data_IF_197955597638
#
_entry.id   IF_197955597638
#
_cell.length_a   1.000
_cell.length_b   1.000
_cell.length_c   1.000
_cell.angle_alpha   90.00
_cell.angle_beta   90.00
_cell.angle_gamma   90.00
#
_symmetry.space_group_name_H-M   'P 1'
#
loop_
_entity.id
_entity.type
_entity.pdbx_description
1 polymer ?
#
# COMPACT_ATOMS: atom_id res chain seq x y z
N UNK A 1 32.49 -17.77 -2.12
CA UNK A 1 31.32 -18.41 -1.58
C UNK A 1 30.10 -18.03 -2.18
N UNK A 2 29.39 -19.05 -2.95
CA UNK A 2 28.15 -19.05 -3.86
C UNK A 2 27.26 -18.27 -3.48
N UNK A 3 27.18 -16.74 -3.75
CA UNK A 3 25.66 -16.21 -2.90
C UNK A 3 25.00 -17.40 -3.58
N UNK A 4 24.02 -17.60 -2.41
CA UNK A 4 22.65 -18.53 -2.42
C UNK A 4 21.10 -16.99 -2.40
N UNK A 5 22.00 -15.94 -2.83
CA UNK A 5 21.05 -14.71 -3.18
C UNK A 5 20.42 -15.36 -4.70
N UNK A 6 18.99 -14.65 -4.86
CA UNK A 6 18.35 -15.51 -5.91
C UNK A 6 18.65 -13.72 -7.23
N UNK A 7 19.09 -14.08 -8.11
CA UNK A 7 18.95 -13.11 -9.03
C UNK A 7 18.16 -12.32 -9.13
N UNK A 8 18.23 -11.10 -9.26
CA UNK A 8 17.33 -9.87 -8.98
C UNK A 8 16.86 -9.96 -10.82
N UNK A 9 17.31 -9.99 -11.58
CA UNK A 9 17.29 -10.23 -13.20
C UNK A 9 16.68 -11.43 -13.81
N UNK A 10 15.78 -11.17 -14.00
CA UNK A 10 14.76 -12.50 -14.53
C UNK A 10 15.29 -12.99 -15.73
N UNK A 11 15.62 -12.28 -17.25
CA UNK A 11 16.62 -12.53 -18.23
C UNK A 11 16.85 -11.14 -18.81
N UNK A 12 17.55 -11.16 -20.00
CA UNK A 12 17.74 -10.32 -20.97
C UNK A 12 17.49 -10.08 -22.04
N UNK A 13 17.04 -9.26 -22.64
CA UNK A 13 17.06 -8.91 -23.88
C UNK A 13 17.60 -7.93 -24.90
N UNK A 14 18.42 -8.22 -25.70
CA UNK A 14 18.95 -6.91 -26.50
C UNK A 14 19.80 -6.00 -25.75
N UNK A 15 20.46 -6.25 -24.26
CA UNK A 15 20.81 -5.57 -23.55
C UNK A 15 19.76 -4.91 -22.03
N UNK A 16 18.89 -4.96 -22.51
CA UNK A 16 18.22 -4.89 -21.59
C UNK A 16 17.32 -5.93 -20.52
N UNK A 17 17.89 -5.30 -19.10
CA UNK A 17 17.62 -6.67 -18.39
C UNK A 17 15.88 -6.37 -17.45
N UNK A 18 15.23 -7.69 -18.03
CA UNK A 18 14.01 -7.86 -17.08
C UNK A 18 14.04 -8.12 -16.01
N UNK A 19 13.86 -7.22 -14.77
CA UNK A 19 13.93 -7.77 -12.76
C UNK A 19 12.70 -8.46 -12.78
N UNK A 20 12.72 -9.07 -12.03
CA UNK A 20 11.84 -9.93 -11.15
C UNK A 20 10.75 -9.03 -10.10
N UNK A 21 11.59 -7.81 -9.90
CA UNK A 21 10.29 -6.91 -9.18
C UNK A 21 9.47 -6.12 -9.80
N UNK A 22 9.96 -6.00 -11.60
CA UNK A 22 8.77 -5.01 -12.43
C UNK A 22 7.86 -6.40 -12.68
N UNK A 23 8.05 -7.53 -12.43
CA UNK A 23 6.83 -8.43 -13.05
C UNK A 23 5.86 -8.70 -11.32
N UNK A 24 6.73 -8.66 -10.70
CA UNK A 24 6.22 -9.12 -9.47
C UNK A 24 4.89 -7.84 -9.35
N UNK A 25 5.25 -6.65 -9.28
CA UNK A 25 4.75 -5.38 -9.44
C UNK A 25 3.38 -5.63 -10.24
N UNK A 26 3.64 -6.12 -11.46
CA UNK A 26 2.68 -6.17 -12.71
C UNK A 26 1.77 -7.14 -11.84
N UNK A 27 1.98 -8.35 -11.59
CA UNK A 27 1.14 -9.69 -11.38
C UNK A 27 0.47 -8.61 -10.23
N UNK A 28 0.86 -7.87 -8.71
CA UNK A 28 0.05 -7.44 -7.91
C UNK A 28 -0.41 -6.10 -8.21
N UNK A 29 -0.28 -5.70 -9.56
CA UNK A 29 -1.77 -4.81 -9.87
C UNK A 29 -2.60 -5.46 -10.61
N UNK A 30 -2.33 -6.44 -11.81
CA UNK A 30 -2.99 -7.48 -12.15
C UNK A 30 -4.50 -8.04 -10.95
N UNK A 31 -3.55 -8.85 -10.15
CA UNK A 31 -4.54 -9.32 -8.69
C UNK A 31 -5.37 -8.42 -7.90
N UNK A 32 -4.56 -7.11 -8.08
CA UNK A 32 -5.43 -6.14 -7.23
C UNK A 32 -6.83 -5.35 -8.06
N UNK A 33 -6.64 -5.33 -9.69
CA UNK A 33 -7.45 -5.25 -10.42
C UNK A 33 -8.71 -5.97 -10.71
N UNK A 34 -8.58 -7.33 -10.45
CA UNK A 34 -9.43 -8.73 -10.65
C UNK A 34 -10.30 -8.76 -9.31
N UNK A 35 -9.49 -8.18 -7.86
CA UNK A 35 -10.51 -7.95 -7.07
C UNK A 35 -11.40 -7.01 -6.96
N UNK A 36 -10.89 -5.95 -7.32
CA UNK A 36 -11.24 -4.58 -7.42
C UNK A 36 -12.86 -5.08 -8.98
N UNK A 37 -12.19 -5.26 -9.31
CA UNK A 37 -13.88 -6.11 -10.46
C UNK A 37 -14.63 -6.26 -9.65
N UNK A 38 -13.96 -8.08 -8.76
CA UNK A 38 -15.13 -8.92 -8.37
C UNK A 38 -15.78 -7.77 -7.21
N UNK A 39 -15.28 -7.21 -6.67
CA UNK A 39 -15.76 -6.59 -5.69
C UNK A 39 -16.75 -5.49 -6.25
N UNK A 40 -16.61 -4.71 -7.12
CA UNK A 40 -17.18 -3.67 -8.09
C UNK A 40 -18.75 -4.45 -8.85
N UNK A 41 -18.63 -5.54 -9.41
CA UNK A 41 -20.09 -6.55 -9.44
C UNK A 41 -21.20 -6.92 -8.33
N UNK A 42 -20.38 -7.01 -6.82
CA UNK A 42 -21.19 -7.29 -5.92
C UNK A 42 -22.10 -5.91 -5.85
N UNK A 43 -21.96 -4.81 -6.35
CA UNK A 43 -22.65 -3.24 -6.11
C UNK A 43 -22.93 -3.42 -7.63
N UNK A 44 -23.06 -4.07 -9.26
CA UNK A 44 -23.44 -3.61 -10.33
C UNK A 44 -22.34 -2.62 -11.11
N UNK A 45 -21.34 -2.48 -10.19
CA UNK A 45 -20.09 -1.28 -10.85
C UNK A 45 -19.71 -2.07 -12.16
N UNK A 46 -20.01 -2.08 -13.34
CA UNK A 46 -19.37 -2.86 -14.43
C UNK A 46 -18.02 -2.94 -14.46
N UNK A 47 -16.86 -3.75 -14.96
CA UNK A 47 -15.75 -3.84 -14.81
C UNK A 47 -14.65 -3.33 -15.68
N UNK A 48 -15.33 -2.35 -16.74
CA UNK A 48 -14.66 -1.31 -17.43
C UNK A 48 -14.12 -0.19 -16.55
N UNK A 49 -15.21 0.06 -15.74
CA UNK A 49 -14.34 1.10 -14.78
C UNK A 49 -13.40 0.60 -13.99
N UNK A 50 -13.03 -0.29 -13.52
CA UNK A 50 -12.02 -0.55 -12.60
C UNK A 50 -10.73 -0.40 -13.82
N UNK A 51 -11.06 -1.29 -14.74
CA UNK A 51 -10.12 -1.14 -16.13
C UNK A 51 -9.68 0.40 -16.25
N UNK A 52 -10.37 0.84 -16.55
CA UNK A 52 -10.40 2.16 -17.40
C UNK A 52 -9.50 3.34 -15.89
N UNK A 53 -10.11 2.97 -14.87
CA UNK A 53 -9.42 3.66 -13.44
C UNK A 53 -7.84 3.20 -13.34
N UNK A 54 -7.57 1.84 -13.77
CA UNK A 54 -5.75 1.34 -13.28
C UNK A 54 -5.08 1.94 -14.92
N UNK A 55 -5.76 1.97 -15.96
CA UNK A 55 -5.44 2.67 -17.50
C UNK A 55 -5.03 4.19 -17.22
N UNK A 56 -5.75 5.19 -16.11
CA UNK A 56 -5.93 6.21 -16.17
C UNK A 56 -4.74 6.27 -15.06
N UNK A 57 -5.01 5.68 -13.61
CA UNK A 57 -4.30 6.07 -12.40
C UNK A 57 -3.23 6.21 -12.63
N UNK A 58 -2.65 4.98 -13.40
CA UNK A 58 -0.97 4.54 -13.47
C UNK A 58 0.08 5.28 -14.20
N UNK A 59 -0.52 5.82 -15.02
CA UNK A 59 0.22 6.78 -16.15
C UNK A 59 0.11 7.84 -15.31
N UNK A 60 -0.98 8.48 -14.21
CA UNK A 60 -1.15 9.54 -13.49
C UNK A 60 -0.15 9.41 -12.66
N UNK A 61 -0.32 8.60 -11.77
CA UNK A 61 1.09 8.50 -10.72
C UNK A 61 2.21 8.30 -11.06
N UNK A 62 2.55 7.63 -11.63
CA UNK A 62 3.72 7.65 -12.75
C UNK A 62 4.63 9.15 -13.59
N UNK A 63 3.49 9.85 -13.78
CA UNK A 63 3.30 11.49 -14.23
C UNK A 63 4.05 12.21 -12.72
N UNK A 64 2.67 11.80 -11.58
CA UNK A 64 3.05 12.79 -10.52
C UNK A 64 4.20 12.52 -9.73
N UNK A 65 4.40 11.07 -9.73
CA UNK A 65 5.57 10.80 -8.75
C UNK A 65 6.87 11.46 -9.67
N UNK A 66 6.93 11.52 -11.05
CA UNK A 66 8.53 12.21 -11.27
C UNK A 66 7.99 13.59 -11.48
N UNK A 67 7.32 14.26 -11.39
CA UNK A 67 6.74 15.89 -11.24
C UNK A 67 7.16 16.19 -9.76
N UNK A 68 6.78 15.35 -8.90
CA UNK A 68 7.36 15.62 -7.26
C UNK A 68 8.93 15.17 -7.45
N UNK A 69 9.24 14.70 -7.24
CA UNK A 69 10.67 14.22 -7.35
C UNK A 69 11.47 15.72 -7.90
N UNK A 70 10.91 16.03 -9.60
CA UNK A 70 12.06 17.13 -9.96
C UNK A 70 11.92 17.93 -9.19
N UNK A 71 10.73 18.63 -8.40
CA UNK A 71 10.21 19.57 -7.55
C UNK A 71 11.22 19.89 -6.43
N UNK A 72 11.66 18.52 -5.74
CA UNK A 72 12.54 18.52 -4.68
C UNK A 72 13.91 18.15 -5.20
N UNK A 73 14.26 18.00 -6.07
CA UNK A 73 15.56 18.03 -6.89
C UNK A 73 15.83 19.21 -8.06
N UNK A 74 15.15 20.37 -7.96
CA UNK A 74 15.43 20.54 -8.96
C UNK A 74 16.55 21.71 -9.23
N UNK A 75 17.64 21.84 -8.65
CA UNK A 75 18.98 22.16 -8.95
C UNK A 75 19.32 20.83 -9.80
N UNK A 76 19.15 19.84 -10.23
CA UNK A 76 19.48 18.83 -10.98
C UNK A 76 19.19 18.68 -12.38
N UNK A 77 18.08 19.56 -12.20
CA UNK A 77 17.28 19.57 -13.56
C UNK A 77 17.70 21.31 -14.59
N UNK A 78 17.98 21.70 -13.53
CA UNK A 78 17.57 23.34 -13.99
C UNK A 78 18.65 23.71 -15.55
N UNK A 79 19.91 23.25 -15.45
CA UNK A 79 20.56 23.30 -16.83
C UNK A 79 20.68 22.08 -17.86
N UNK A 80 19.63 21.01 -17.51
CA UNK A 80 18.88 19.73 -18.40
C UNK A 80 17.44 19.70 -18.48
N UNK A 81 16.34 20.21 -18.66
CA UNK A 81 15.38 20.32 -18.83
C UNK A 81 14.54 19.13 -19.28
N UNK A 82 15.40 18.95 -20.37
CA UNK A 82 15.09 17.16 -21.23
C UNK A 82 15.23 16.30 -20.29
N UNK A 83 15.76 15.97 -19.15
CA UNK A 83 16.28 15.03 -18.36
C UNK A 83 15.10 14.83 -17.41
N UNK A 84 14.30 15.40 -17.12
CA UNK A 84 12.88 15.31 -16.75
C UNK A 84 11.84 14.45 -17.11
N UNK A 85 12.41 14.07 -18.43
CA UNK A 85 11.25 12.98 -19.49
C UNK A 85 12.28 12.13 -18.97
N UNK A 86 12.97 11.59 -18.28
CA UNK A 86 13.89 10.53 -18.72
C UNK A 86 13.58 9.44 -17.40
N UNK A 87 12.56 8.60 -17.26
CA UNK A 87 11.96 8.39 -16.03
C UNK A 87 12.53 6.90 -16.09
N UNK A 88 13.61 6.68 -16.69
CA UNK A 88 14.46 5.00 -17.19
C UNK A 88 15.89 5.34 -16.62
N UNK A 89 16.35 6.59 -16.35
CA UNK A 89 17.32 6.47 -15.19
C UNK A 89 16.75 7.15 -13.86
N UNK A 90 15.60 6.39 -13.51
CA UNK A 90 15.20 6.45 -11.89
C UNK A 90 14.51 7.60 -11.67
N UNK A 91 14.05 8.28 -10.50
CA UNK A 91 14.09 9.08 -9.72
C UNK A 91 12.26 9.38 -9.65
N UNK A 92 11.77 8.60 -8.91
CA UNK A 92 10.29 8.40 -9.06
C UNK A 92 9.91 8.83 -7.36
N UNK A 93 9.53 9.49 -7.07
CA UNK A 93 9.17 9.82 -5.65
C UNK A 93 7.25 9.15 -5.08
N UNK A 94 7.68 8.28 -4.68
CA UNK A 94 6.03 7.41 -4.09
C UNK A 94 5.15 8.90 -3.69
N UNK A 95 5.66 9.57 -3.05
CA UNK A 95 4.30 10.24 -2.79
C UNK A 95 3.70 11.14 -3.64
N UNK A 96 4.31 11.21 -4.82
CA UNK A 96 3.83 11.97 -6.12
C UNK A 96 3.20 10.62 -6.46
N UNK A 97 3.48 9.82 -6.64
CA UNK A 97 2.61 8.44 -7.09
C UNK A 97 1.02 8.76 -6.49
N UNK A 98 1.15 8.60 -5.16
CA UNK A 98 0.07 8.87 -4.33
C UNK A 98 -0.79 9.52 -4.82
N UNK A 99 -0.49 10.79 -4.73
CA UNK A 99 -1.20 12.09 -4.90
C UNK A 99 -1.87 11.94 -6.35
N UNK A 100 -0.93 11.74 -7.53
CA UNK A 100 -1.63 11.67 -8.38
C UNK A 100 -2.52 10.35 -8.66
N UNK A 101 -2.60 9.34 -8.05
CA UNK A 101 -3.56 8.52 -8.10
C UNK A 101 -4.61 8.50 -7.53
N UNK A 102 -4.16 9.71 -6.29
CA UNK A 102 -5.79 9.81 -5.82
C UNK A 102 -6.28 11.35 -6.51
N UNK A 103 -5.14 12.09 -6.57
CA UNK A 103 -6.28 13.36 -7.45
C UNK A 103 -6.98 12.34 -8.64
N UNK A 104 -6.26 11.36 -9.96
CA UNK A 104 -6.69 10.78 -10.80
C UNK A 104 -8.34 9.91 -10.65
N UNK A 105 -8.44 9.04 -9.27
CA UNK A 105 -9.57 8.13 -8.88
C UNK A 105 -10.78 9.53 -8.25
N UNK A 106 -10.35 10.35 -7.89
CA UNK A 106 -11.18 11.58 -7.43
C UNK A 106 -12.24 11.71 -8.50
N UNK A 107 -11.10 12.53 -9.55
CA UNK A 107 -11.74 12.81 -10.99
C UNK A 107 -12.51 12.29 -10.92
N UNK A 108 -12.16 10.75 -11.77
CA UNK A 108 -12.58 9.90 -12.69
C UNK A 108 -13.87 9.08 -11.99
N UNK A 109 -14.12 9.04 -10.49
CA UNK A 109 -15.21 8.78 -9.82
C UNK A 109 -16.32 9.46 -10.33
N UNK A 110 -15.78 10.65 -9.73
CA UNK A 110 -16.63 11.73 -9.95
C UNK A 110 -17.44 12.26 -11.55
N UNK A 111 -16.51 12.14 -12.25
CA UNK A 111 -16.62 11.83 -13.96
C UNK A 111 -17.41 10.84 -14.08
N UNK A 112 -17.43 9.72 -13.36
CA UNK A 112 -18.30 8.84 -13.91
C UNK A 112 -19.71 8.78 -13.38
N UNK A 113 -20.01 9.88 -12.12
CA UNK A 113 -21.11 9.85 -11.43
C UNK A 113 -21.24 8.72 -10.09
N UNK A 114 -20.21 8.18 -9.76
CA UNK A 114 -20.03 7.56 -8.40
C UNK A 114 -19.40 8.92 -7.35
N UNK A 115 -20.19 8.59 -5.95
CA UNK A 115 -19.40 9.12 -4.52
C UNK A 115 -17.80 8.50 -4.50
N UNK A 116 -16.52 9.20 -4.38
CA UNK A 116 -15.09 8.33 -4.38
C UNK A 116 -14.93 7.63 -3.51
N UNK A 117 -15.68 7.65 -1.91
CA UNK A 117 -15.62 6.76 -1.09
C UNK A 117 -16.34 5.58 -1.08
N UNK A 118 -17.21 5.54 -1.83
CA UNK A 118 -17.97 4.29 -2.48
C UNK A 118 -16.90 3.22 -3.07
N UNK A 119 -15.90 4.20 -3.47
CA UNK A 119 -15.42 3.55 -5.12
C UNK A 119 -13.87 2.93 -4.48
N UNK A 120 -13.45 3.96 -3.32
CA UNK A 120 -12.32 4.02 -2.26
C UNK A 120 -12.65 2.23 -1.19
N UNK A 121 -13.83 2.65 -1.03
CA UNK A 121 -14.27 1.31 0.27
C UNK A 121 -14.26 -0.28 -0.71
N UNK A 122 -14.63 0.45 -2.12
CA UNK A 122 -14.47 -0.79 -2.57
C UNK A 122 -13.30 -1.43 -3.34
N UNK A 123 -12.24 -0.37 -3.48
CA UNK A 123 -10.62 -0.94 -4.06
C UNK A 123 -10.07 -0.90 -2.40
N UNK A 124 -9.71 -0.71 -1.78
CA UNK A 124 -9.21 -1.12 -0.46
C UNK A 124 -8.68 -1.77 -0.05
N UNK A 125 -9.47 -3.64 -0.66
CA UNK A 125 -8.76 -4.94 -0.27
C UNK A 125 -8.22 -4.92 -1.56
N UNK A 126 -8.39 -4.27 -2.73
CA UNK A 126 -7.43 -4.83 -3.79
C UNK A 126 -6.01 -3.40 -3.33
N UNK A 127 -5.99 -2.61 -2.98
CA UNK A 127 -4.90 -2.01 -2.66
C UNK A 127 -3.93 -2.78 -1.78
N UNK A 128 -4.61 -3.61 -0.88
CA UNK A 128 -3.76 -5.02 0.71
C UNK A 128 -3.07 -6.02 -0.62
N UNK A 129 -3.69 -6.60 -1.54
CA UNK A 129 -3.26 -7.48 -2.34
C UNK A 129 -2.10 -7.17 -3.12
N UNK A 130 -2.22 -6.06 -3.73
CA UNK A 130 -0.79 -5.15 -4.50
C UNK A 130 0.11 -4.85 -3.09
N UNK A 131 0.01 -4.66 -2.45
CA UNK A 131 0.93 -4.69 -1.07
C UNK A 131 1.68 -5.66 -0.69
N UNK A 132 0.44 -6.63 -0.56
CA UNK A 132 1.19 -7.87 -0.07
C UNK A 132 2.32 -8.45 -1.49
N UNK A 133 1.76 -8.63 -2.04
CA UNK A 133 2.37 -9.03 -4.01
C UNK A 133 3.39 -8.39 -3.74
N UNK A 134 3.71 -7.10 -3.68
CA UNK A 134 4.65 -6.06 -3.68
C UNK A 134 5.79 -5.70 -3.45
N UNK A 135 5.43 -6.46 -2.10
CA UNK A 135 6.36 -7.08 -0.76
C UNK A 135 7.52 -7.82 -1.38
N UNK A 136 6.85 -8.72 -2.15
CA UNK A 136 8.30 -9.77 -2.48
C UNK A 136 8.84 -9.35 -4.38
N UNK A 137 8.78 -8.60 -4.61
CA UNK A 137 9.55 -7.56 -5.24
C UNK A 137 10.47 -7.11 -4.34
N UNK A 138 10.58 -6.81 -3.13
CA UNK A 138 11.41 -6.29 -2.35
C UNK A 138 12.57 -7.45 -1.58
N UNK A 139 11.89 -8.93 -1.55
CA UNK A 139 12.72 -10.20 -1.56
C UNK A 139 13.47 -9.78 -2.45
N UNK A 140 12.66 -10.08 -3.94
CA UNK A 140 13.90 -10.43 -4.95
C UNK A 140 14.83 -9.22 -5.03
N UNK A 141 14.59 -7.99 -4.83
CA UNK A 141 15.92 -6.87 -5.32
C UNK A 141 16.67 -6.91 -3.70
N UNK A 142 16.44 -8.09 -2.55
CA UNK A 142 17.21 -7.72 -1.68
C UNK A 142 17.44 -6.07 -1.09
N UNK A 143 16.26 -5.24 -0.47
CA UNK A 143 16.01 -4.65 -0.35
C UNK A 143 14.63 -4.20 0.63
N UNK A 144 14.47 -2.91 1.79
CA UNK A 144 14.26 -2.71 2.58
C UNK A 144 13.75 -3.64 3.90
N UNK A 145 14.78 -4.35 3.82
CA UNK A 145 15.02 -5.33 5.10
C UNK A 145 15.03 -4.71 6.44
N UNK A 146 15.22 -5.25 7.49
CA UNK A 146 14.89 -5.20 8.27
C UNK A 146 16.48 -5.25 9.70
N UNK A 147 17.10 -5.06 10.57
CA UNK A 147 18.15 -4.85 11.51
C UNK A 147 18.87 -6.90 11.44
N UNK A 148 20.12 -6.63 11.75
CA UNK A 148 20.56 -8.39 11.84
C UNK A 148 20.06 -8.97 12.51
N UNK A 149 20.33 -10.20 12.27
CA UNK A 149 19.32 -11.33 13.41
C UNK A 149 19.85 -12.55 12.84
N UNK A 150 20.13 -13.91 13.87
CA UNK A 150 20.76 -14.66 14.14
C UNK A 150 20.39 -15.75 13.23
N UNK A 151 20.50 -16.62 12.55
CA UNK A 151 19.96 -17.73 11.53
C UNK A 151 18.85 -18.79 12.86
N UNK A 152 19.48 -18.21 13.77
CA UNK A 152 18.59 -19.47 14.13
C UNK A 152 17.26 -19.17 14.74
N UNK A 153 17.16 -17.58 14.86
CA UNK A 153 16.14 -16.90 14.92
C UNK A 153 15.23 -16.71 14.12
N UNK A 154 15.45 -17.14 12.95
CA UNK A 154 14.80 -17.48 11.62
C UNK A 154 13.89 -18.76 11.44
N UNK A 155 15.12 -19.45 11.54
CA UNK A 155 14.74 -21.16 11.18
C UNK A 155 14.03 -21.50 12.58
N UNK A 156 14.50 -21.47 14.08
CA UNK A 156 13.84 -22.20 14.95
C UNK A 156 12.25 -21.19 15.66
N UNK A 157 12.72 -20.24 16.03
CA UNK A 157 11.80 -18.78 16.36
C UNK A 157 10.96 -18.69 15.05
N UNK A 158 11.10 -17.90 14.03
CA UNK A 158 10.04 -17.66 13.13
C UNK A 158 9.58 -18.85 12.29
N UNK A 159 10.52 -19.89 12.41
CA UNK A 159 10.08 -21.28 11.37
C UNK A 159 10.14 -20.56 10.28
N UNK A 160 11.32 -20.15 9.39
CA UNK A 160 11.27 -19.35 7.77
C UNK A 160 11.52 -20.52 6.78
N UNK A 161 11.23 -20.80 6.22
CA UNK A 161 11.91 -22.10 4.68
C UNK A 161 13.05 -21.55 4.36
N UNK A 162 13.60 -22.88 4.36
CA UNK A 162 15.34 -22.11 3.91
C UNK A 162 15.81 -21.12 2.46
N UNK A 163 14.78 -21.12 1.92
CA UNK A 163 15.55 -20.30 0.74
C UNK A 163 14.69 -19.23 1.09
N UNK A 164 14.01 -18.34 2.10
CA UNK A 164 13.59 -17.09 2.28
C UNK A 164 15.11 -16.96 3.06
N UNK A 165 15.67 -17.68 4.00
CA UNK A 165 16.37 -17.90 5.09
C UNK A 165 18.06 -17.41 5.08
N UNK A 166 18.05 -18.02 3.41
CA UNK A 166 19.38 -18.10 2.69
C UNK A 166 19.41 -16.92 1.83
N UNK A 167 18.08 -16.43 1.48
CA UNK A 167 18.16 -15.17 0.65
C UNK A 167 18.25 -13.87 1.56
N UNK A 168 18.00 -13.84 2.98
CA UNK A 168 18.12 -12.79 3.61
C UNK A 168 19.59 -12.99 4.65
N UNK A 169 20.42 -13.62 3.74
CA UNK A 169 21.58 -13.39 4.36
C UNK A 169 22.06 -12.09 3.28
N UNK A 170 22.46 -10.99 3.61
CA UNK A 170 22.67 -9.94 2.81
C UNK A 170 24.36 -9.01 3.03
N UNK A 171 24.93 -8.88 1.77
CA UNK A 171 26.13 -7.91 2.06
C UNK A 171 26.26 -6.92 1.86
N UNK A 172 26.26 -5.84 2.34
CA UNK A 172 25.75 -4.42 2.18
C UNK A 172 27.24 -3.40 2.35
N UNK A 173 26.74 -2.01 2.26
CA UNK A 173 28.54 -1.47 2.80
C UNK A 173 27.94 -1.47 4.41
N UNK A 174 26.91 -1.27 4.89
CA UNK A 174 26.95 -1.54 6.61
C UNK A 174 27.69 -2.61 7.12
N UNK A 175 27.22 -3.65 6.91
CA UNK A 175 28.04 -4.66 6.73
C UNK A 175 28.59 -6.36 6.06
N UNK A 176 29.88 -5.51 5.35
CA UNK A 176 30.70 -5.94 4.14
C UNK A 176 31.01 -7.44 4.49
N UNK A 177 31.02 -8.20 5.78
CA UNK A 177 31.11 -9.48 5.67
C UNK A 177 29.76 -10.46 5.67
N UNK A 178 28.91 -9.60 5.41
CA UNK A 178 27.12 -10.62 5.52
C UNK A 178 26.73 -10.54 6.35
N UNK A 179 25.18 -10.22 6.93
CA UNK A 179 24.51 -10.70 7.84
C UNK A 179 23.09 -11.50 7.90
N UNK A 180 22.84 -12.14 8.08
CA UNK A 180 21.17 -12.49 8.40
C UNK A 180 20.07 -11.62 8.99
N UNK A 181 19.45 -10.77 7.86
CA UNK A 181 18.61 -9.97 8.15
C UNK A 181 16.96 -9.86 8.53
N UNK A 182 15.96 -9.46 9.00
CA UNK A 182 14.92 -9.65 9.44
C UNK A 182 14.27 -9.34 8.11
N UNK A 183 13.48 -10.30 7.64
CA UNK A 183 12.44 -10.29 6.28
C UNK A 183 11.07 -9.77 6.65
N UNK A 184 11.51 -8.24 6.27
CA UNK A 184 10.25 -7.20 6.65
C UNK A 184 9.22 -7.64 5.63
N UNK A 185 9.91 -8.09 4.66
CA UNK A 185 8.87 -8.16 2.78
C UNK A 185 7.64 -8.94 3.91
N UNK A 186 8.31 -10.18 4.58
CA UNK A 186 7.41 -11.11 4.70
C UNK A 186 6.38 -10.34 5.90
N UNK A 187 6.77 -9.80 6.62
CA UNK A 187 6.33 -9.66 7.68
C UNK A 187 5.41 -8.65 7.17
N UNK A 188 5.30 -7.76 5.99
CA UNK A 188 4.74 -6.64 5.56
C UNK A 188 3.81 -7.28 5.03
N UNK A 189 4.13 -8.79 4.25
CA UNK A 189 3.52 -9.54 3.47
C UNK A 189 2.09 -10.40 4.27
N UNK A 190 2.13 -10.37 5.32
CA UNK A 190 1.35 -11.31 6.25
C UNK A 190 0.51 -10.54 7.28
N UNK A 191 1.16 -8.89 7.28
CA UNK A 191 0.11 -8.31 7.88
C UNK A 191 -0.62 -7.58 6.61
N UNK A 192 -0.51 -7.57 5.45
CA UNK A 192 -1.30 -7.20 4.50
C UNK A 192 -2.47 -8.73 4.60
N UNK A 193 -2.03 -9.84 4.60
CA UNK A 193 -2.93 -10.89 4.32
C UNK A 193 -4.21 -10.83 5.38
N UNK A 194 -3.63 -10.59 6.78
CA UNK A 194 -4.40 -10.61 7.74
C UNK A 194 -5.33 -9.27 7.52
N UNK A 195 -5.07 -8.36 7.28
CA UNK A 195 -5.71 -6.83 7.13
C UNK A 195 -6.53 -7.37 5.73
N UNK A 196 -6.49 -8.28 4.51
CA UNK A 196 -7.06 -8.24 3.58
C UNK A 196 -8.48 -9.03 4.59
N UNK A 197 -8.31 -10.44 5.42
CA UNK A 197 -9.13 -10.79 6.08
C UNK A 197 -10.07 -10.24 6.93
N UNK A 198 -9.43 -8.79 7.66
CA UNK A 198 -10.21 -8.32 8.40
C UNK A 198 -10.77 -7.24 8.26
N UNK A 199 -10.60 -6.57 6.37
CA UNK A 199 -11.51 -6.01 5.72
C UNK A 199 -12.51 -6.91 5.35
N UNK A 200 -11.85 -8.24 4.76
CA UNK A 200 -13.40 -9.33 3.89
C UNK A 200 -14.35 -9.54 5.40
N UNK A 201 -14.19 -9.41 7.04
CA UNK A 201 -14.90 -10.06 7.56
C UNK A 201 -15.53 -8.35 8.07
N UNK A 202 -14.76 -7.31 8.14
CA UNK A 202 -15.88 -6.09 8.76
C UNK A 202 -16.82 -5.44 7.10
N UNK A 203 -16.66 -5.59 6.08
CA UNK A 203 -17.14 -5.14 4.80
C UNK A 203 -18.55 -6.39 5.14
N UNK A 204 -18.75 -7.11 5.62
CA UNK A 204 -20.14 -8.28 6.18
C UNK A 204 -20.98 -7.56 7.42
N UNK A 205 -20.69 -6.58 8.05
CA UNK A 205 -20.88 -6.41 9.24
C UNK A 205 -22.39 -4.53 9.07
N UNK A 206 -23.33 -5.30 9.55
CA UNK A 206 -24.02 -4.42 8.98
C UNK A 206 -24.28 -2.82 9.80
N UNK A 207 -23.34 -3.04 10.58
CA UNK A 207 -23.10 -1.71 10.88
C UNK A 207 -22.20 -0.77 10.38
N UNK A 208 -21.49 -0.83 9.29
CA UNK A 208 -20.29 -0.45 8.67
C UNK A 208 -20.49 0.18 7.94
N UNK A 209 -20.49 1.99 8.01
CA UNK A 209 -20.93 3.03 7.12
C UNK A 209 -20.44 3.08 5.95
N UNK A 210 -20.23 3.88 4.85
CA UNK A 210 -19.31 4.29 3.29
C UNK A 210 -18.09 5.21 3.80
N UNK A 211 -16.90 5.13 3.87
CA UNK A 211 -15.78 5.13 4.17
C UNK A 211 -15.23 4.73 5.34
N UNK A 212 -15.84 3.98 6.40
CA UNK A 212 -15.33 3.47 7.31
C UNK A 212 -14.48 2.38 7.24
N UNK A 213 -14.47 1.79 5.39
CA UNK A 213 -13.60 0.39 5.17
C UNK A 213 -12.28 0.75 4.69
N UNK A 214 -11.92 2.40 4.48
CA UNK A 214 -11.16 2.82 3.28
C UNK A 214 -10.34 3.32 4.90
N UNK A 215 -10.93 4.12 6.10
CA UNK A 215 -10.63 4.42 7.52
C UNK A 215 -10.48 2.85 8.13
N UNK A 216 -10.37 1.81 8.24
CA UNK A 216 -10.07 1.05 8.64
C UNK A 216 -9.10 0.19 7.90
N UNK A 217 -9.10 0.23 7.09
CA UNK A 217 -7.25 0.11 5.92
C UNK A 217 -6.47 0.92 6.48
N UNK A 218 -6.52 1.76 6.40
CA UNK A 218 -5.43 3.00 6.83
C UNK A 218 -5.30 2.79 8.41
N UNK A 219 -6.28 2.41 9.26
CA UNK A 219 -5.73 2.15 11.06
C UNK A 219 -5.33 0.77 10.90
N UNK A 220 -5.76 -0.12 9.92
CA UNK A 220 -4.61 -1.33 9.71
C UNK A 220 -2.95 -1.32 9.55
N UNK A 221 -2.99 -0.59 8.34
CA UNK A 221 -2.23 -0.59 7.68
C UNK A 221 -0.74 -0.03 8.54
N UNK A 222 -1.38 1.37 9.14
CA UNK A 222 -0.37 2.01 9.84
C UNK A 222 -0.07 1.35 11.11
N UNK A 223 -1.23 0.76 11.79
CA UNK A 223 -0.24 0.09 12.77
C UNK A 223 0.86 -0.88 12.54
N UNK A 224 0.32 -1.90 11.31
CA UNK A 224 1.69 -2.82 10.91
C UNK A 224 3.01 -1.93 10.34
N UNK A 225 2.73 -0.71 9.67
CA UNK A 225 4.06 0.15 9.23
C UNK A 225 4.56 0.78 10.70
N UNK A 226 3.47 1.20 11.49
CA UNK A 226 4.52 1.59 13.07
C UNK A 226 5.29 0.53 13.33
N UNK A 227 5.09 -0.33 13.94
CA UNK A 227 5.80 -1.64 14.40
C UNK A 227 7.44 -2.21 13.14
N UNK A 228 7.00 -2.64 12.20
CA UNK A 228 7.95 -2.99 10.93
C UNK A 228 9.01 -1.80 11.17
N UNK A 229 8.23 -0.85 10.93
CA UNK A 229 9.52 0.24 10.27
C UNK A 229 10.49 0.49 11.29
N UNK A 230 9.95 -0.10 12.76
CA UNK A 230 10.42 0.00 13.84
C UNK A 230 11.81 -0.92 13.75
N UNK A 231 11.82 -2.25 12.83
CA UNK A 231 12.54 -3.03 12.60
C UNK A 231 13.43 -2.78 11.55
N UNK A 232 13.20 -1.97 10.48
CA UNK A 232 14.29 -1.08 9.59
C UNK A 232 15.41 -0.45 9.96
N UNK A 233 16.25 -0.35 8.90
CA UNK A 233 17.35 -0.01 8.52
C UNK A 233 17.99 1.51 8.18
N UNK A 234 16.87 1.61 6.96
CA UNK A 234 16.56 2.62 5.59
C UNK A 234 15.69 3.33 5.96
N UNK A 235 15.25 4.08 7.60
CA UNK A 235 14.46 4.65 7.48
C UNK A 235 14.65 6.11 7.63
N UNK A 236 13.87 7.02 6.92
CA UNK A 236 13.88 8.58 6.64
C UNK A 236 13.82 9.17 8.31
N UNK A 237 13.97 9.62 9.01
CA UNK A 237 14.12 10.25 10.50
C UNK A 237 14.03 11.42 10.20
N UNK A 238 14.16 12.33 11.74
CA UNK A 238 14.00 13.85 12.03
C UNK A 238 14.58 14.13 13.06
N UNK A 239 14.82 15.08 13.67
CA UNK A 239 15.21 15.31 15.54
C UNK A 239 13.91 15.59 15.36
N UNK A 240 13.32 15.29 16.79
CA UNK A 240 12.12 15.30 17.62
C UNK A 240 12.34 15.41 19.13
N UNK A 241 11.37 16.20 19.70
CA UNK A 241 11.56 16.12 20.99
C UNK A 241 11.16 15.04 21.84
N UNK A 242 12.11 14.80 23.12
CA UNK A 242 12.73 13.52 23.89
C UNK A 242 11.30 13.14 24.61
N UNK A 243 9.97 13.59 24.67
CA UNK A 243 8.66 13.26 25.23
C UNK A 243 8.00 11.97 23.77
N UNK A 244 8.47 12.81 22.83
CA UNK A 244 7.61 12.20 21.82
C UNK A 244 8.41 10.64 21.18
N UNK A 245 10.28 10.91 21.29
CA UNK A 245 10.53 9.52 21.25
C UNK A 245 10.20 8.72 22.75
N UNK A 246 10.09 8.84 23.91
CA UNK A 246 9.51 7.95 24.89
C UNK A 246 8.43 7.62 24.52
N UNK A 247 7.15 8.63 23.67
CA UNK A 247 5.88 7.75 23.55
C UNK A 247 6.58 6.69 22.41
N UNK A 248 6.75 6.85 21.52
CA UNK A 248 7.34 6.49 20.50
C UNK A 248 8.05 4.83 21.32
N UNK A 249 8.87 4.74 21.73
CA UNK A 249 9.29 3.64 22.25
C UNK A 249 8.50 2.91 23.57
N UNK A 250 8.07 3.30 24.16
CA UNK A 250 6.52 3.04 24.90
C UNK A 250 5.85 2.27 24.11
N UNK A 251 4.90 2.77 23.38
CA UNK A 251 3.93 2.39 22.04
C UNK A 251 4.92 0.92 21.71
N UNK A 252 5.94 1.03 21.21
CA UNK A 252 6.69 -0.20 20.12
C UNK A 252 7.23 -1.30 21.42
N UNK A 253 7.14 -0.71 22.56
CA UNK A 253 7.87 -1.47 23.68
C UNK A 253 7.16 -3.68 24.16
N UNK A 254 6.25 -2.96 23.72
CA UNK A 254 5.33 -4.76 23.62
C UNK A 254 5.94 -5.71 22.84
N UNK A 255 6.65 -5.30 21.84
CA UNK A 255 7.34 -6.41 21.28
C UNK A 255 8.48 -6.65 21.21
N UNK A 256 9.26 -5.28 22.12
CA UNK A 256 10.68 -6.36 22.57
C UNK A 256 11.72 -6.97 23.23
N UNK A 257 10.20 -8.43 23.47
CA UNK A 257 10.67 -9.46 24.31
C UNK A 257 10.95 -10.19 22.97
N UNK A 258 10.55 -10.27 21.96
CA UNK A 258 10.83 -10.84 20.63
C UNK A 258 11.52 -10.12 19.51
N UNK A 259 11.50 -9.06 19.14
CA UNK A 259 12.36 -8.23 18.09
C UNK A 259 13.37 -6.81 19.02
N UNK A 260 13.75 -6.68 18.04
CA UNK A 260 15.11 -5.15 18.48
C UNK A 260 14.87 -4.73 17.35
N UNK A 261 14.69 -3.27 18.04
CA UNK A 261 14.79 -1.99 16.95
C UNK A 261 15.82 -2.19 15.94
N UNK A 262 15.23 -2.12 14.66
CA UNK A 262 16.33 -1.60 13.70
C UNK A 262 17.76 -0.60 14.05
N UNK A 263 18.82 -0.64 13.66
CA UNK A 263 19.85 0.51 14.06
C UNK A 263 19.57 2.02 13.40
N UNK A 264 19.53 3.07 14.03
CA UNK A 264 18.89 4.49 13.30
C UNK A 264 20.01 5.30 13.76
N UNK A 265 20.75 5.81 12.44
CA UNK A 265 21.76 6.87 13.27
C UNK A 265 21.48 8.12 13.86
N UNK A 266 21.55 8.88 15.21
CA UNK A 266 21.45 9.68 15.74
C UNK A 266 22.02 10.66 14.91
N UNK A 267 22.61 11.03 14.06
CA UNK A 267 23.26 12.30 12.99
C UNK A 267 21.94 12.27 12.31
N UNK A 268 21.27 11.44 11.70
CA UNK A 268 20.24 11.99 10.83
C UNK A 268 18.57 12.05 11.77
N UNK A 269 18.38 11.54 12.64
CA UNK A 269 17.37 11.95 13.32
C UNK A 269 17.09 10.86 14.89
N UNK A 270 16.35 10.92 15.71
CA UNK A 270 15.68 9.86 16.91
C UNK A 270 14.49 9.87 16.65
N UNK A 271 14.01 10.13 15.76
CA UNK A 271 12.03 9.75 15.01
C UNK A 271 12.15 9.24 13.64
N UNK A 272 11.50 8.24 13.44
CA UNK A 272 11.45 7.49 12.01
C UNK A 272 10.23 8.22 11.62
N UNK A 273 9.87 8.84 10.90
CA UNK A 273 9.11 10.11 9.52
C UNK A 273 7.75 8.92 9.78
N UNK A 274 8.15 7.39 9.32
CA UNK A 274 6.48 6.65 8.95
C UNK A 274 6.22 6.34 10.30
N UNK A 275 6.67 5.91 11.30
CA UNK A 275 6.23 6.18 12.36
C UNK A 275 5.17 6.94 12.94
N UNK A 276 5.63 8.07 12.94
CA UNK A 276 5.06 9.49 13.54
C UNK A 276 3.74 9.90 12.33
N UNK A 277 3.90 9.32 10.69
CA UNK A 277 3.01 9.44 10.15
C UNK A 277 1.84 8.51 10.42
N UNK A 278 2.61 7.18 10.59
CA UNK A 278 1.56 6.23 11.35
C UNK A 278 0.21 6.57 12.38
N UNK A 279 0.99 7.23 13.14
CA UNK A 279 -0.06 7.34 14.50
C UNK A 279 -0.76 8.10 14.21
N UNK A 280 -0.46 9.56 13.37
CA UNK A 280 -1.39 10.42 12.80
C UNK A 280 -2.24 10.12 12.16
N UNK A 281 -1.91 9.26 10.72
CA UNK A 281 -2.97 8.74 10.10
C UNK A 281 -4.25 7.80 10.93
N UNK A 282 -3.45 6.99 12.37
CA UNK A 282 -4.45 6.64 13.01
C UNK A 282 -5.63 6.66 13.46
N UNK A 283 -4.87 8.27 14.00
CA UNK A 283 -5.93 9.58 14.55
C UNK A 283 -6.85 10.23 13.66
N UNK A 284 -6.07 10.41 12.56
CA UNK A 284 -6.49 11.15 11.22
C UNK A 284 -7.94 10.25 10.86
N UNK A 285 -7.90 8.81 10.92
CA UNK A 285 -9.19 7.97 9.91
C UNK A 285 -9.96 7.80 11.47
N UNK A 286 -9.42 7.75 13.04
CA UNK A 286 -10.57 7.59 14.27
C UNK A 286 -11.43 9.02 14.10
N UNK A 287 -10.64 9.50 13.67
CA UNK A 287 -11.60 11.33 13.80
C UNK A 287 -12.54 11.00 12.98
N UNK A 288 -11.76 11.18 11.48
CA UNK A 288 -12.38 10.74 10.27
C UNK A 288 -14.15 9.83 10.47
N UNK A 289 -13.94 8.64 11.27
CA UNK A 289 -15.26 8.19 11.17
C UNK A 289 -16.52 8.73 12.35
N UNK A 290 -15.27 9.02 13.53
CA UNK A 290 -16.35 10.12 14.56
C UNK A 290 -17.20 11.09 14.26
N UNK A 291 -16.78 11.63 13.62
CA UNK A 291 -16.70 13.38 12.76
C UNK A 291 -18.12 12.87 12.08
N UNK A 292 -17.83 12.05 11.18
CA UNK A 292 -18.55 11.43 10.24
C UNK A 292 -20.27 11.08 10.64
N UNK A 293 -19.81 10.41 11.49
CA UNK A 293 -20.87 9.73 12.71
C UNK A 293 -21.49 10.77 13.40
N UNK A 294 -21.16 11.60 13.64
CA UNK A 294 -22.09 12.92 14.85
C UNK A 294 -22.20 13.83 13.95
N UNK A 295 -21.95 13.66 12.75
CA UNK A 295 -22.68 14.86 11.95
C UNK A 295 -23.45 14.42 11.30
N UNK A 296 -24.03 12.73 11.14
CA UNK A 296 -25.05 12.78 10.58
C UNK A 296 -24.25 12.50 8.92
N UNK A 297 -22.65 12.65 8.57
CA UNK A 297 -22.30 12.32 7.03
C UNK A 297 -22.36 10.66 7.08
N UNK A 298 -22.10 10.17 7.54
CA UNK A 298 -22.35 7.94 7.52
C UNK A 298 -23.35 7.74 7.51
N UNK A 299 -24.71 8.96 6.65
CA UNK A 299 -25.84 8.09 6.87
C UNK A 299 -26.19 6.77 5.76
N UNK A 300 -25.41 6.37 4.75
CA UNK A 300 -25.34 5.46 3.92
C UNK A 300 -24.53 4.10 4.59
N UNK A 301 -24.93 3.18 4.69
CA UNK A 301 -24.10 1.64 4.67
C UNK A 301 -23.22 1.52 3.80
N UNK A 302 -22.19 0.45 4.00
CA UNK A 302 -21.73 0.19 3.15
C UNK A 302 -22.13 -0.89 2.28
N UNK A 303 -23.26 -1.96 2.60
CA UNK A 303 -23.84 -2.60 2.25
C UNK A 303 -24.98 -2.09 1.16
N UNK A 304 -25.43 -0.81 1.15
CA UNK A 304 -26.45 -0.16 0.55
C UNK A 304 -25.95 -0.32 -1.03
N UNK A 305 -26.97 -0.53 -2.04
CA UNK A 305 -26.74 -0.28 -3.51
C UNK A 305 -25.97 0.79 -4.15
N UNK A 306 -25.10 0.90 -4.99
CA UNK A 306 -24.21 1.72 -5.43
C UNK A 306 -25.33 2.65 -6.67
N UNK A 307 -26.18 3.42 -6.71
CA UNK A 307 -26.54 4.38 -7.94
C UNK A 307 -25.50 5.26 -8.29
N UNK A 308 -25.54 5.47 -9.55
CA UNK A 308 -24.27 6.00 -10.17
C UNK A 308 -25.34 7.74 -11.09
N UNK A 309 -25.13 8.41 -10.58
CA UNK A 309 -25.90 10.29 -11.00
C UNK A 309 -25.84 10.32 -12.46
N UNK A 310 -24.79 10.05 -13.26
CA UNK A 310 -24.25 9.56 -14.46
C UNK A 310 -24.51 8.22 -15.35
N UNK A 311 -25.97 7.68 -15.64
CA UNK A 311 -26.09 6.50 -16.09
C UNK A 311 -25.27 6.22 -17.06
N UNK A 312 -25.43 7.21 -18.52
CA UNK A 312 -25.52 7.40 -19.67
C UNK A 312 -23.83 7.31 -19.79
N UNK A 313 -22.79 8.02 -19.07
CA UNK A 313 -21.27 7.43 -19.00
C UNK A 313 -21.00 6.23 -18.60
N UNK A 314 -22.04 5.27 -18.19
CA UNK A 314 -21.47 3.78 -17.16
C UNK A 314 -22.24 2.92 -18.63
N UNK A 315 -22.74 3.51 -19.95
CA UNK A 315 -23.81 2.98 -20.70
C UNK A 315 -24.92 1.86 -19.99
N UNK A 316 -25.66 2.81 -19.26
CA UNK A 316 -26.69 2.20 -18.47
C UNK A 316 -27.98 3.28 -19.11
N UNK A 317 -29.09 2.57 -19.59
CA UNK A 317 -30.39 2.83 -19.75
C UNK A 317 -31.21 3.38 -18.83
N UNK A 318 -32.24 4.44 -18.94
CA UNK A 318 -32.68 4.48 -17.63
C UNK A 318 -33.80 3.48 -17.23
N UNK A 319 -34.41 2.67 -17.71
CA UNK A 319 -34.77 1.29 -17.40
C UNK A 319 -34.06 0.33 -17.00
N UNK A 320 -32.74 0.33 -17.44
CA UNK A 320 -31.52 -0.50 -16.53
C UNK A 320 -30.95 -0.46 -15.09
N UNK A 321 -31.39 1.16 -14.46
CA UNK A 321 -31.07 1.04 -13.06
C UNK A 321 -32.35 0.41 -12.22
N UNK A 322 -33.44 0.02 -12.42
CA UNK A 322 -34.10 -0.22 -11.67
C UNK A 322 -34.42 -1.61 -11.75
N UNK A 323 -34.00 -2.07 -13.02
CA UNK A 323 -33.54 -3.80 -12.68
C UNK A 323 -32.99 -4.28 -12.05
N UNK A 324 -31.49 -3.76 -11.95
CA UNK A 324 -30.74 -3.91 -11.02
C UNK A 324 -30.67 -3.91 -9.64
N UNK A 325 -31.23 -2.91 -9.23
CA UNK A 325 -31.91 -2.49 -7.67
C UNK A 325 -33.04 -3.16 -7.26
N UNK A 326 -33.98 -3.81 -8.39
CA UNK A 326 -34.94 -4.63 -8.11
C UNK A 326 -34.84 -6.26 -7.87
N UNK A 327 -33.60 -6.70 -8.42
CA UNK A 327 -32.80 -7.81 -8.61
C UNK A 327 -32.49 -7.99 -7.40
N UNK A 328 -31.65 -6.97 -6.85
CA UNK A 328 -31.01 -7.27 -5.23
C UNK A 328 -32.17 -7.32 -3.94
N UNK A 329 -33.27 -6.28 -4.46
CA UNK A 329 -34.32 -6.34 -3.35
C UNK A 329 -34.92 -7.73 -2.49
N UNK A 330 -35.07 -8.55 -4.06
CA UNK A 330 -35.90 -9.95 -3.97
C UNK A 330 -34.79 -10.84 -3.42
N UNK A 331 -33.14 -11.05 -3.21
CA UNK A 331 -32.32 -12.20 -2.88
C UNK A 331 -31.93 -11.90 -1.44
N UNK A 332 -32.21 -10.67 -0.49
CA UNK A 332 -32.53 -10.48 0.61
C UNK A 332 -32.90 -10.43 1.57
N UNK A 333 -34.37 -11.65 0.79
CA UNK A 333 -35.58 -11.62 1.51
C UNK A 333 -35.62 -13.43 1.47
N UNK A 334 -34.63 -14.12 1.31
CA UNK A 334 -34.40 -15.35 1.13
C UNK A 334 -33.50 -15.91 2.36
#
# INVERSE_FOLDING_TARGET
MDTFAINPVLFEIGGLSIRWYGLILGLGALAGLMLAVQEGKRFGIKPDFFMDLLLLGAPSAIIAARIYYVAFTWDQYKDRPLDIFKIWEGGIAIYGAIIGAFICGIIYARYKGYRFLRIADITVPSILVGQMIGRWGNFMNQEAYGGPVSEEFLRNTLHIPSFIVNHMFIVDSAIPEGAFRHPAFLYESLWSLVGLAILFVLRRQKFLRVGELTAAYFIWYSIGRFFIEALRIDSLAFMGPNWLVSLINGLWSPISGVFDQGYLDPAYGNIRISQLLALLLIIAAVIFIIVRRITGQADVRYADPIVTTKPERNGLTADGQDIATASKAGEDKK
#
